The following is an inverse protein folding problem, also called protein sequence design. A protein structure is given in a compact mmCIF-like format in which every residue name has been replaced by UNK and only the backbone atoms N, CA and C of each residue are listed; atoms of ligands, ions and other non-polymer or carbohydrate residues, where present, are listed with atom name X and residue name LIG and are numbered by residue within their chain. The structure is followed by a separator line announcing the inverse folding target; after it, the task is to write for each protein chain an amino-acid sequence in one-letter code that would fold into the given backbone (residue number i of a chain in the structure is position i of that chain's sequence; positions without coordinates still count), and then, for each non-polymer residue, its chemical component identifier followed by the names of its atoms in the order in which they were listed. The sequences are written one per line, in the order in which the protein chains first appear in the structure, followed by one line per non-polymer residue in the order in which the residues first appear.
data_IF_398987292227
#
_entry.id   IF_398987292227
#
_cell.length_a   1.000
_cell.length_b   1.000
_cell.length_c   1.000
_cell.angle_alpha   90.00
_cell.angle_beta   90.00
_cell.angle_gamma   90.00
#
_symmetry.space_group_name_H-M   'P 1'
#
loop_
_entity.id
_entity.type
_entity.pdbx_description
1 polymer ?
#
# COMPACT_ATOMS: atom_id res chain seq x y z
N UNK A 1 -5.43 15.52 20.06
CA UNK A 1 -4.73 16.00 18.63
C UNK A 1 -3.82 14.34 18.46
N UNK A 2 -4.66 14.23 17.53
CA UNK A 2 -3.70 13.00 17.29
C UNK A 2 -2.78 13.21 15.60
N UNK A 3 -1.41 12.66 15.62
CA UNK A 3 -0.98 12.99 14.86
C UNK A 3 -0.32 11.60 13.44
N UNK A 4 -0.52 11.92 12.15
CA UNK A 4 -0.37 10.74 11.17
C UNK A 4 0.79 11.60 10.17
N UNK A 5 0.89 10.84 9.32
CA UNK A 5 1.90 11.48 8.44
C UNK A 5 1.03 10.25 6.65
N UNK A 6 1.09 10.87 5.77
CA UNK A 6 0.84 9.94 4.40
C UNK A 6 1.59 9.21 3.82
N UNK A 7 0.94 7.83 3.28
CA UNK A 7 1.33 6.91 2.61
C UNK A 7 2.44 5.66 2.86
N UNK A 8 3.59 6.24 3.23
CA UNK A 8 5.00 5.59 3.12
C UNK A 8 5.72 5.87 4.52
N UNK A 9 6.39 5.09 5.33
CA UNK A 9 7.35 5.03 6.38
C UNK A 9 8.61 5.00 5.54
N UNK A 10 9.96 6.13 5.56
CA UNK A 10 11.02 6.29 5.40
C UNK A 10 11.60 5.44 6.38
N UNK A 11 11.19 4.96 7.36
CA UNK A 11 12.11 4.33 8.05
C UNK A 11 12.51 2.34 8.04
N UNK A 12 11.31 2.71 7.12
CA UNK A 12 11.17 0.85 6.92
C UNK A 12 11.54 0.01 5.64
N UNK A 13 11.85 -0.54 5.80
CA UNK A 13 12.46 -1.63 4.40
C UNK A 13 11.16 -1.59 3.30
N UNK A 14 10.07 -1.76 3.67
CA UNK A 14 8.64 -2.40 2.98
C UNK A 14 7.90 -0.80 2.57
N UNK A 15 7.32 -1.39 1.14
CA UNK A 15 6.22 -0.13 0.47
C UNK A 15 4.90 -0.85 0.51
N UNK A 16 3.95 -0.07 0.83
CA UNK A 16 2.20 -0.52 0.74
C UNK A 16 2.13 0.16 -0.37
N UNK A 17 2.86 0.77 -1.23
CA UNK A 17 2.25 1.60 -2.69
C UNK A 17 3.07 1.00 -3.90
N UNK A 18 3.84 -0.42 -3.70
CA UNK A 18 4.03 -0.79 -5.01
C UNK A 18 2.85 -1.07 -6.34
N UNK A 19 4.09 -0.98 -7.59
CA UNK A 19 2.97 -0.93 -8.73
C UNK A 19 3.96 -1.32 -9.85
N UNK A 20 3.18 -1.32 -11.02
CA UNK A 20 4.14 -2.10 -12.06
C UNK A 20 3.38 -0.88 -13.26
N UNK A 21 3.79 -1.47 -14.46
CA UNK A 21 3.50 -0.89 -15.73
C UNK A 21 2.27 -1.69 -16.20
N UNK A 22 1.52 -1.38 -16.86
CA UNK A 22 0.25 -1.38 -17.56
C UNK A 22 0.76 -3.08 -18.49
N UNK A 23 1.61 -2.42 -19.13
CA UNK A 23 2.01 -3.53 -20.44
C UNK A 23 2.80 -4.87 -19.34
N UNK A 24 2.74 -5.18 -18.15
CA UNK A 24 2.71 -5.80 -17.44
C UNK A 24 2.05 -6.53 -16.66
N UNK A 25 0.72 -6.03 -17.09
CA UNK A 25 -0.49 -6.67 -16.31
C UNK A 25 -0.83 -7.99 -16.66
N UNK A 26 -0.93 -8.56 -15.50
CA UNK A 26 -1.37 -10.08 -15.27
C UNK A 26 -2.39 -10.54 -13.86
N UNK A 27 -3.24 -10.94 -13.41
CA UNK A 27 -4.53 -11.35 -12.42
C UNK A 27 -3.09 -12.10 -11.58
N UNK A 28 -2.50 -12.56 -11.90
CA UNK A 28 -0.99 -13.02 -10.84
C UNK A 28 -0.23 -12.03 -10.45
N UNK A 29 -0.24 -10.93 -11.00
CA UNK A 29 1.17 -10.16 -10.72
C UNK A 29 0.24 -9.17 -9.78
N UNK A 30 -1.05 -8.71 -9.78
CA UNK A 30 -2.15 -8.18 -9.51
C UNK A 30 -1.86 -8.44 -7.73
N UNK A 31 -2.41 -9.51 -7.98
CA UNK A 31 -2.40 -10.01 -6.56
C UNK A 31 -1.18 -10.23 -5.68
N UNK A 32 -0.53 -10.90 -6.67
CA UNK A 32 1.21 -10.68 -5.47
C UNK A 32 1.27 -8.83 -5.47
N UNK A 33 1.32 -8.31 -6.05
CA UNK A 33 1.40 -7.04 -5.98
C UNK A 33 0.31 -5.92 -4.26
N UNK A 34 -0.80 -6.31 -4.35
CA UNK A 34 -1.77 -6.17 -3.08
C UNK A 34 -1.70 -6.85 -2.76
N UNK A 35 -1.20 -8.23 -2.16
CA UNK A 35 -0.70 -8.89 -1.08
C UNK A 35 0.46 -7.94 -0.34
N UNK A 36 1.78 -7.79 -0.96
CA UNK A 36 2.70 -7.41 -0.32
C UNK A 36 2.06 -6.12 0.05
N UNK A 37 1.40 -5.60 -0.38
CA UNK A 37 1.60 -3.82 0.08
C UNK A 37 0.48 -3.80 1.21
N UNK A 38 -0.72 -4.73 1.30
CA UNK A 38 -1.39 -5.03 2.40
C UNK A 38 -0.42 -5.26 3.64
N UNK A 39 0.29 -6.54 3.40
CA UNK A 39 1.58 -6.94 4.51
C UNK A 39 2.25 -6.12 5.03
N UNK A 40 2.55 -4.89 3.67
CA UNK A 40 3.11 -3.50 4.43
C UNK A 40 2.71 -2.87 4.92
N UNK A 41 1.49 -2.50 4.90
CA UNK A 41 0.34 -1.15 4.82
C UNK A 41 0.23 -1.91 6.91
N UNK A 42 0.03 -3.67 7.13
CA UNK A 42 -0.18 -3.92 8.32
C UNK A 42 1.20 -3.65 9.61
N UNK A 43 2.49 -4.04 8.58
CA UNK A 43 3.38 -3.58 8.97
C UNK A 43 4.21 -2.14 9.89
N UNK A 44 3.46 -0.95 8.64
CA UNK A 44 3.03 0.25 9.05
C UNK A 44 2.29 0.87 10.43
N UNK A 45 1.09 0.30 9.97
CA UNK A 45 -0.14 0.26 11.33
C UNK A 45 0.43 -0.13 12.73
N UNK A 46 1.08 -1.46 12.71
CA UNK A 46 1.82 -1.75 13.71
C UNK A 46 3.22 -1.11 14.46
N UNK A 47 3.83 -0.18 13.46
CA UNK A 47 4.64 0.89 13.74
C UNK A 47 4.35 1.60 13.94
N UNK A 48 3.03 2.33 13.38
CA UNK A 48 2.16 3.73 14.06
C UNK A 48 1.76 3.59 15.71
N UNK A 49 0.94 2.52 15.62
CA UNK A 49 0.75 2.12 16.99
C UNK A 49 1.83 1.60 18.08
N UNK A 50 2.89 1.12 17.93
CA UNK A 50 4.22 1.02 19.04
C UNK A 50 4.56 2.96 19.35
N UNK A 51 4.29 3.76 18.00
CA UNK A 51 5.02 5.12 18.39
C UNK A 51 4.30 5.89 18.22
N UNK A 52 2.69 5.71 18.81
CA UNK A 52 2.13 6.66 19.25
C UNK A 52 1.29 7.76 17.75
N UNK A 53 1.60 7.41 16.28
CA UNK A 53 0.98 7.59 15.29
C UNK A 53 -0.69 7.02 15.22
N UNK A 54 -1.69 7.95 15.54
CA UNK A 54 -2.66 7.72 15.58
C UNK A 54 -3.85 7.90 14.01
N UNK A 55 -3.19 8.24 13.28
CA UNK A 55 -3.69 8.86 11.66
C UNK A 55 -2.82 8.44 10.55
N UNK A 56 -3.25 8.05 9.83
CA UNK A 56 -2.89 7.69 8.74
C UNK A 56 -3.52 8.04 7.32
N UNK A 57 -2.78 7.97 5.76
CA UNK A 57 -3.18 8.34 4.95
C UNK A 57 -2.79 7.21 3.97
N UNK A 58 -4.10 5.92 3.72
CA UNK A 58 -3.16 4.90 2.92
C UNK A 58 -2.94 5.84 1.68
N UNK A 59 -2.30 4.74 0.84
CA UNK A 59 -1.58 5.00 -0.71
C UNK A 59 -2.85 5.07 -1.79
N UNK A 60 -3.36 5.83 -2.93
CA UNK A 60 -4.41 5.08 -4.26
C UNK A 60 -3.70 4.43 -4.79
N UNK A 61 -1.68 4.24 -4.62
CA UNK A 61 -1.22 2.73 -5.11
C UNK A 61 -1.38 1.59 -4.27
N UNK A 62 -2.05 1.37 -3.10
CA UNK A 62 -2.35 -0.10 -2.72
C UNK A 62 -2.81 -1.22 -3.51
N UNK A 63 -3.91 -0.49 -4.33
CA UNK A 63 -4.44 -1.66 -5.28
C UNK A 63 -4.00 -0.88 -6.73
N UNK A 64 -3.07 -1.67 -7.32
CA UNK A 64 -2.63 -1.38 -9.00
C UNK A 64 -3.74 -1.25 -9.75
N UNK A 65 -4.10 -0.38 -10.38
CA UNK A 65 -4.50 0.24 -11.52
C UNK A 65 -6.54 -0.15 -11.27
N UNK A 66 -6.96 -0.17 -9.66
CA UNK A 66 -8.14 0.06 -8.87
C UNK A 66 -9.22 0.29 -9.59
N UNK A 67 -8.79 1.15 -10.37
CA UNK A 67 -9.56 2.21 -11.33
C UNK A 67 -9.91 2.72 -12.52
N UNK A 68 -9.01 1.55 -13.07
CA UNK A 68 -8.52 1.47 -14.20
C UNK A 68 -9.88 0.21 -15.09
N UNK A 69 -10.10 0.36 -16.35
CA UNK A 69 -11.03 -0.94 -16.99
C UNK A 69 -10.27 -1.99 -17.10
N UNK A 70 -9.23 -2.02 -16.99
CA UNK A 70 -8.16 -3.46 -17.35
C UNK A 70 -8.70 -4.24 -16.01
N UNK A 71 -8.77 -3.43 -14.84
CA UNK A 71 -9.53 -4.41 -13.75
C UNK A 71 -10.43 -4.97 -13.42
N UNK A 72 -10.98 -6.01 -14.05
CA UNK A 72 -12.58 -6.34 -14.23
C UNK A 72 -12.91 -7.62 -13.09
N UNK A 73 -12.39 -7.44 -12.28
CA UNK A 73 -13.00 -8.01 -10.43
C UNK A 73 -13.56 -7.03 -9.92
#
# INVERSE_FOLDING_TARGET
MKIGYPCINLSMDCRSSRTFRLKNYSESKLIETVYGNLNCLQKILEYNLKYNFYFFRITSDLIPFGSHPIMKF
#
